data_IF_946592286144
#
_entry.id   IF_946592286144
#
_cell.length_a   1.000
_cell.length_b   1.000
_cell.length_c   1.000
_cell.angle_alpha   90.00
_cell.angle_beta   90.00
_cell.angle_gamma   90.00
#
_symmetry.space_group_name_H-M   'P 1'
#
loop_
_entity.id
_entity.type
_entity.pdbx_description
1 polymer ?
#
# COMPACT_ATOMS: atom_id res chain seq x y z
N UNK A 1 1.07 -11.72 21.90
CA UNK A 1 2.38 -10.95 22.38
C UNK A 1 2.25 -9.24 22.41
N UNK A 2 1.92 -8.82 21.47
CA UNK A 2 2.13 -7.30 21.15
C UNK A 2 0.87 -6.27 22.02
N UNK A 3 -0.31 -7.28 22.02
CA UNK A 3 -1.52 -6.36 22.90
C UNK A 3 -1.38 -6.45 24.13
N UNK A 4 -1.35 -7.32 25.04
CA UNK A 4 -0.54 -7.76 26.45
C UNK A 4 0.53 -7.68 26.98
N UNK A 5 1.40 -8.01 26.29
CA UNK A 5 2.65 -8.52 26.79
C UNK A 5 3.80 -6.96 26.62
N UNK A 6 3.15 -6.34 25.71
CA UNK A 6 4.56 -5.24 25.13
C UNK A 6 4.20 -4.25 26.23
N UNK A 7 3.18 -3.82 26.95
CA UNK A 7 2.71 -2.75 27.80
C UNK A 7 3.57 -3.29 28.89
N UNK A 8 3.39 -4.68 29.36
CA UNK A 8 3.57 -5.40 30.51
C UNK A 8 5.89 -5.39 31.02
N UNK A 9 6.27 -5.20 29.19
CA UNK A 9 7.11 -5.40 29.35
C UNK A 9 8.02 -4.04 29.11
N UNK A 10 7.15 -3.10 28.79
CA UNK A 10 7.65 -1.44 28.87
C UNK A 10 7.44 -0.73 29.17
N UNK A 11 6.65 -1.39 30.60
CA UNK A 11 6.68 -0.89 31.82
C UNK A 11 8.20 -0.64 32.83
N UNK A 12 8.50 -2.15 32.88
CA UNK A 12 9.80 -2.03 33.52
C UNK A 12 10.88 -1.02 33.32
N UNK A 13 10.84 -1.19 31.76
CA UNK A 13 11.90 -0.68 30.73
C UNK A 13 12.00 0.80 30.87
N UNK A 14 10.75 1.43 31.22
CA UNK A 14 10.57 2.79 31.18
C UNK A 14 11.27 3.30 32.24
N UNK A 15 10.91 2.33 33.96
CA UNK A 15 11.26 3.25 34.98
C UNK A 15 12.53 2.41 35.23
N UNK A 16 13.01 1.51 35.16
CA UNK A 16 14.41 1.15 35.48
C UNK A 16 15.52 1.46 34.39
N UNK A 17 16.74 2.02 34.92
CA UNK A 17 17.86 2.33 34.04
C UNK A 17 18.52 1.08 33.24
N UNK A 18 17.80 0.52 32.47
CA UNK A 18 18.53 -0.80 31.31
C UNK A 18 19.07 -0.06 30.54
N UNK A 19 19.91 -0.81 29.75
CA UNK A 19 21.14 -0.39 28.61
C UNK A 19 20.50 -0.91 27.33
N UNK A 20 21.04 -0.05 26.54
CA UNK A 20 20.18 -0.43 24.89
C UNK A 20 20.66 -1.77 24.65
N UNK A 21 21.99 -2.34 24.56
CA UNK A 21 22.61 -3.30 24.88
C UNK A 21 21.55 -4.58 25.00
N UNK A 22 21.18 -4.96 26.19
CA UNK A 22 20.26 -5.70 26.71
C UNK A 22 18.82 -5.50 26.41
N UNK A 23 18.48 -4.17 25.59
CA UNK A 23 17.23 -3.88 24.99
C UNK A 23 17.25 -4.87 23.25
N UNK A 24 18.27 -4.60 23.24
CA UNK A 24 18.63 -5.34 21.44
C UNK A 24 18.87 -6.85 21.97
N UNK A 25 19.51 -7.64 22.70
CA UNK A 25 19.61 -8.69 23.04
C UNK A 25 17.73 -9.07 22.93
N UNK A 26 16.77 -8.61 23.99
CA UNK A 26 15.27 -9.06 23.95
C UNK A 26 14.78 -8.63 23.11
N UNK A 27 15.12 -7.88 21.87
CA UNK A 27 14.56 -7.85 20.74
C UNK A 27 14.98 -9.14 19.55
N UNK A 28 16.32 -9.16 19.96
CA UNK A 28 16.71 -10.73 18.96
C UNK A 28 15.75 -11.27 18.76
N UNK A 29 15.20 -12.21 20.34
CA UNK A 29 14.17 -13.22 21.20
C UNK A 29 12.97 -12.90 20.45
N UNK A 30 12.59 -11.43 20.70
CA UNK A 30 11.01 -10.90 20.56
C UNK A 30 11.19 -11.48 18.65
N UNK A 31 12.25 -11.27 17.83
CA UNK A 31 12.11 -11.12 16.75
C UNK A 31 12.18 -12.56 15.94
N UNK A 32 12.37 -13.46 16.90
CA UNK A 32 12.78 -15.02 16.75
C UNK A 32 11.25 -15.64 16.41
N UNK A 33 10.24 -15.29 17.56
CA UNK A 33 9.52 -15.53 17.53
C UNK A 33 8.21 -14.84 17.00
N UNK A 34 8.49 -13.50 16.88
CA UNK A 34 7.40 -12.90 15.53
C UNK A 34 7.35 -13.62 14.37
N UNK A 35 9.10 -13.70 13.67
CA UNK A 35 8.92 -14.46 12.66
C UNK A 35 8.09 -16.04 12.81
N UNK A 36 8.22 -16.63 13.90
CA UNK A 36 8.18 -18.19 13.42
C UNK A 36 6.38 -18.21 13.62
N UNK A 37 6.21 -17.43 14.50
CA UNK A 37 4.48 -17.10 14.48
C UNK A 37 4.03 -16.45 13.09
N UNK A 38 4.65 -15.89 12.67
CA UNK A 38 4.27 -15.32 11.08
C UNK A 38 4.43 -16.07 9.87
N UNK A 39 5.34 -17.23 9.98
CA UNK A 39 5.89 -18.42 9.34
C UNK A 39 6.59 -17.76 8.47
N UNK A 40 7.26 -16.82 8.76
CA UNK A 40 8.36 -16.55 7.91
C UNK A 40 10.03 -16.56 8.25
N UNK A 41 10.85 -16.84 7.30
CA UNK A 41 12.19 -17.25 7.74
C UNK A 41 13.39 -16.30 8.24
N UNK A 42 13.88 -16.85 9.02
CA UNK A 42 15.01 -16.45 9.82
C UNK A 42 15.90 -15.16 9.23
N UNK A 43 15.78 -15.22 7.82
CA UNK A 43 16.75 -14.39 7.01
C UNK A 43 15.84 -12.92 6.77
N UNK A 44 14.48 -13.17 7.12
CA UNK A 44 13.74 -11.70 6.57
C UNK A 44 14.03 -10.33 7.82
N UNK A 45 14.03 -9.49 6.98
CA UNK A 45 14.34 -8.51 7.51
C UNK A 45 13.71 -7.67 8.46
N UNK A 46 14.39 -7.20 9.70
CA UNK A 46 13.62 -6.44 10.95
C UNK A 46 12.50 -5.39 10.25
N UNK A 47 13.30 -4.57 8.98
CA UNK A 47 12.69 -3.65 8.11
C UNK A 47 11.07 -3.90 7.84
N UNK A 48 10.78 -5.31 7.43
CA UNK A 48 9.78 -5.60 6.84
C UNK A 48 8.75 -6.16 7.80
N UNK A 49 9.38 -5.99 9.75
CA UNK A 49 8.31 -6.26 10.27
C UNK A 49 7.73 -4.82 11.10
N UNK A 50 8.79 -4.31 11.04
CA UNK A 50 8.70 -2.68 12.17
C UNK A 50 9.02 -1.19 11.24
N UNK A 51 9.18 -1.01 10.02
CA UNK A 51 9.31 -0.36 9.01
C UNK A 51 7.84 0.10 8.23
N UNK A 52 7.93 1.35 7.66
CA UNK A 52 6.71 2.04 7.27
C UNK A 52 6.51 1.97 5.74
N UNK A 53 7.37 0.60 5.33
CA UNK A 53 7.39 0.26 3.74
C UNK A 53 6.15 0.52 3.47
N UNK A 54 6.04 -0.40 1.66
CA UNK A 54 4.87 -1.01 0.99
C UNK A 54 4.42 -1.47 1.69
N UNK A 55 4.40 -2.45 2.54
CA UNK A 55 3.91 -3.62 3.28
C UNK A 55 3.91 -2.80 4.97
N UNK A 56 3.38 -2.50 5.54
CA UNK A 56 2.97 -2.41 7.23
C UNK A 56 2.62 -3.42 7.73
N UNK A 57 3.10 -3.89 8.85
CA UNK A 57 2.26 -4.34 9.55
C UNK A 57 1.81 -3.55 11.26
N UNK A 58 0.72 -4.34 11.60
CA UNK A 58 0.97 -3.27 13.35
C UNK A 58 1.49 -3.67 14.61
N UNK A 59 3.10 -4.10 14.42
CA UNK A 59 4.00 -4.61 14.91
C UNK A 59 4.77 -3.89 15.46
N UNK A 60 4.39 -3.58 16.75
CA UNK A 60 6.03 -1.84 17.15
C UNK A 60 6.93 -2.65 17.48
N UNK A 61 8.35 -1.87 16.74
CA UNK A 61 9.52 -2.21 17.47
C UNK A 61 9.88 -2.02 18.91
N UNK A 62 10.31 -2.86 19.58
CA UNK A 62 10.89 -3.45 21.03
C UNK A 62 11.80 -1.75 21.76
N UNK A 63 12.70 -1.61 20.44
CA UNK A 63 14.14 -0.66 20.65
C UNK A 63 13.18 0.53 20.24
N UNK A 64 12.73 0.79 19.32
CA UNK A 64 11.99 2.15 19.04
C UNK A 64 10.44 2.92 20.28
N UNK A 65 9.79 1.60 20.87
CA UNK A 65 9.05 2.19 22.11
C UNK A 65 10.12 2.43 22.90
N UNK A 66 11.12 1.88 23.40
CA UNK A 66 12.28 1.67 24.53
C UNK A 66 13.07 3.21 24.53
N UNK A 67 13.60 3.77 23.15
CA UNK A 67 14.22 5.07 23.30
C UNK A 67 12.43 6.05 23.14
N UNK A 68 11.88 5.87 22.54
CA UNK A 68 10.53 7.01 22.81
C UNK A 68 10.50 6.89 24.45
N UNK A 69 10.23 6.21 24.97
CA UNK A 69 9.59 5.80 26.42
C UNK A 69 10.77 6.74 27.20
N UNK A 70 12.35 6.31 26.81
CA UNK A 70 13.64 6.96 27.89
C UNK A 70 13.55 8.77 27.57
N UNK A 71 13.25 8.69 25.95
CA UNK A 71 13.13 10.24 25.78
C UNK A 71 11.69 11.10 26.57
N UNK A 72 10.48 10.08 26.43
CA UNK A 72 9.33 11.26 27.35
C UNK A 72 10.41 11.34 29.05
N UNK A 73 10.54 9.99 29.47
CA UNK A 73 10.94 10.23 30.73
C UNK A 73 12.00 11.59 31.08
N UNK A 74 13.22 11.89 30.07
CA UNK A 74 13.91 12.26 29.80
C UNK A 74 13.20 13.78 30.12
N UNK A 75 12.22 14.31 29.25
CA UNK A 75 11.55 15.20 29.25
C UNK A 75 10.71 15.99 29.99
N UNK A 76 9.49 14.51 30.81
CA UNK A 76 9.19 14.85 32.10
C UNK A 76 9.83 15.19 33.23
N UNK A 77 10.79 14.89 33.21
CA UNK A 77 11.94 15.05 34.31
C UNK A 77 12.58 16.37 34.57
N UNK A 78 13.23 16.91 33.14
CA UNK A 78 13.71 17.99 32.64
C UNK A 78 12.58 19.21 32.85
N UNK A 79 11.51 18.85 32.67
CA UNK A 79 10.49 19.69 32.02
C UNK A 79 9.84 19.62 33.32
N UNK A 80 10.40 19.20 34.30
CA UNK A 80 8.96 19.25 35.61
C UNK A 80 9.05 20.84 36.48
N UNK A 81 7.75 21.17 36.65
CA UNK A 81 7.78 22.38 37.52
C UNK A 81 8.56 22.26 39.21
N UNK A 82 8.43 20.98 39.45
CA UNK A 82 9.38 20.92 40.54
C UNK A 82 10.89 21.05 40.50
N UNK A 83 11.85 22.08 41.13
CA UNK A 83 13.34 22.00 41.14
C UNK A 83 13.74 21.16 41.49
N UNK A 84 13.88 20.29 42.70
CA UNK A 84 14.27 19.23 42.72
C UNK A 84 14.58 18.30 41.69
N UNK A 85 13.36 17.78 41.10
CA UNK A 85 13.33 16.88 40.28
C UNK A 85 13.59 17.41 39.11
N UNK A 86 13.60 18.41 39.02
CA UNK A 86 14.32 19.22 37.49
C UNK A 86 15.92 19.40 37.43
N UNK A 87 16.04 19.57 38.79
CA UNK A 87 17.71 20.10 39.31
C UNK A 87 18.80 18.21 39.41
N UNK A 88 17.88 17.60 39.81
CA UNK A 88 18.46 16.05 40.23
C UNK A 88 18.68 15.50 38.89
N UNK A 89 17.51 15.49 37.62
CA UNK A 89 17.33 14.57 36.82
C UNK A 89 17.74 13.76 36.57
N UNK A 90 17.32 12.17 37.16
CA UNK A 90 18.47 11.17 36.98
C UNK A 90 18.59 10.50 35.27
N UNK A 91 19.82 10.50 35.13
CA UNK A 91 19.87 9.73 33.49
C UNK A 91 18.81 8.82 33.54
N UNK A 92 18.35 8.23 32.41
CA UNK A 92 16.79 7.54 32.54
C UNK A 92 17.94 6.39 31.73
N UNK A 93 18.78 6.06 31.21
CA UNK A 93 18.94 4.95 30.90
C UNK A 93 21.22 4.78 31.51
N UNK A 94 21.06 3.75 31.78
CA UNK A 94 22.88 3.09 31.56
C UNK A 94 23.27 2.95 30.49
N UNK A 95 24.65 3.39 30.06
CA UNK A 95 25.26 2.66 29.10
C UNK A 95 25.91 4.19 28.52
N UNK A 96 26.85 3.25 27.57
CA UNK A 96 27.66 4.51 26.47
C UNK A 96 26.71 4.48 25.10
N UNK A 97 26.10 3.09 24.96
CA UNK A 97 25.92 3.48 23.25
C UNK A 97 25.19 4.10 22.88
N UNK A 98 24.09 4.81 23.68
CA UNK A 98 23.01 5.62 23.31
C UNK A 98 22.67 6.32 24.81
N UNK A 99 22.22 7.77 24.19
CA UNK A 99 22.18 8.56 25.70
C UNK A 99 20.34 9.52 25.14
N UNK A 100 19.54 9.65 26.23
CA UNK A 100 18.21 9.89 26.20
C UNK A 100 18.24 11.17 25.78
N UNK A 101 19.36 11.68 26.59
CA UNK A 101 19.67 13.39 26.72
C UNK A 101 19.80 13.90 25.20
N UNK A 102 21.14 13.30 24.57
CA UNK A 102 21.83 13.35 23.44
C UNK A 102 20.97 13.55 21.86
N UNK A 103 19.92 12.02 22.57
CA UNK A 103 19.14 12.23 21.49
C UNK A 103 17.49 13.17 21.44
N UNK A 104 17.54 13.43 23.03
CA UNK A 104 16.67 15.06 23.07
C UNK A 104 16.95 15.97 22.29
N UNK A 105 18.59 16.40 22.37
CA UNK A 105 18.93 17.35 21.84
C UNK A 105 19.06 17.55 20.09
N UNK A 106 19.65 16.39 19.95
CA UNK A 106 19.56 16.14 18.44
C UNK A 106 18.12 16.40 17.79
N UNK A 107 17.04 15.92 18.45
CA UNK A 107 15.82 15.96 18.52
C UNK A 107 15.09 17.38 17.89
N UNK A 108 15.40 18.18 19.25
CA UNK A 108 15.25 19.64 19.23
C UNK A 108 15.93 20.70 17.84
N UNK A 109 17.49 19.99 17.82
CA UNK A 109 17.82 20.55 16.76
C UNK A 109 17.50 20.14 15.57
N UNK A 110 16.67 18.99 15.05
CA UNK A 110 16.16 18.79 13.62
C UNK A 110 14.63 19.35 13.75
N UNK A 111 14.52 19.99 14.67
CA UNK A 111 12.75 20.47 14.73
C UNK A 111 13.05 21.76 14.46
N UNK A 112 14.15 22.30 15.41
CA UNK A 112 14.34 24.05 15.44
C UNK A 112 14.53 23.96 13.62
N UNK A 113 15.96 22.73 12.82
CA UNK A 113 15.83 23.40 11.63
C UNK A 113 14.95 22.74 10.56
N UNK A 114 14.05 22.32 10.70
CA UNK A 114 12.70 21.77 10.19
C UNK A 114 12.26 23.31 9.74
N UNK A 115 11.98 23.80 11.19
CA UNK A 115 10.67 25.43 11.12
C UNK A 115 11.68 26.26 10.50
N UNK A 116 12.83 26.40 10.43
CA UNK A 116 13.61 27.10 9.64
C UNK A 116 13.63 26.99 8.14
N UNK A 117 14.01 25.81 7.64
CA UNK A 117 13.65 25.16 6.07
C UNK A 117 12.04 25.91 5.99
N UNK A 118 10.84 25.42 6.79
CA UNK A 118 9.87 25.78 6.59
C UNK A 118 9.07 24.83 5.58
N UNK A 119 7.72 24.98 5.07
CA UNK A 119 7.03 24.17 4.05
C UNK A 119 7.69 24.33 2.70
N UNK A 120 8.63 22.94 2.34
CA UNK A 120 9.08 23.29 1.05
C UNK A 120 7.66 22.14 0.48
N UNK A 121 7.86 22.52 -0.85
CA UNK A 121 7.05 22.18 -1.87
C UNK A 121 6.91 20.73 -1.96
N UNK A 122 5.98 19.62 -1.92
CA UNK A 122 6.64 17.90 -2.26
C UNK A 122 5.50 17.37 -3.21
N UNK A 123 6.23 17.21 -4.09
CA UNK A 123 5.74 16.96 -5.62
C UNK A 123 5.15 17.78 -6.61
N UNK A 124 4.50 17.61 -7.13
CA UNK A 124 3.83 19.00 -7.99
C UNK A 124 2.60 19.70 -7.45
N UNK A 125 2.48 19.43 -6.23
CA UNK A 125 1.63 20.54 -5.42
C UNK A 125 2.12 21.71 -5.18
N UNK A 126 1.74 23.01 -5.59
CA UNK A 126 1.42 24.03 -5.39
C UNK A 126 2.33 24.63 -3.82
N UNK A 127 2.88 25.78 -3.23
CA UNK A 127 3.18 25.81 -1.91
C UNK A 127 1.83 26.43 -1.13
N UNK A 128 1.74 25.88 -0.28
CA UNK A 128 1.05 25.96 0.61
C UNK A 128 -0.31 24.96 0.81
N UNK A 129 -0.13 24.06 0.02
CA UNK A 129 -0.93 22.94 -0.21
C UNK A 129 -1.05 21.53 0.82
N UNK A 130 -0.18 21.58 1.98
CA UNK A 130 0.08 20.83 2.78
C UNK A 130 -0.17 21.49 4.25
N UNK A 131 -1.03 20.77 4.79
CA UNK A 131 -1.28 21.38 6.43
C UNK A 131 0.05 21.56 6.50
N UNK A 132 0.33 23.18 7.10
CA UNK A 132 1.66 23.70 7.93
C UNK A 132 2.31 22.84 9.13
N UNK A 133 3.81 22.54 8.55
CA UNK A 133 3.70 21.44 9.65
C UNK A 133 4.31 22.71 11.34
N UNK A 134 4.09 21.72 12.23
CA UNK A 134 3.83 21.82 13.60
C UNK A 134 5.00 23.24 14.05
N UNK A 135 5.29 24.41 14.27
CA UNK A 135 5.92 25.56 14.59
C UNK A 135 6.61 25.32 16.28
N UNK A 136 7.72 23.99 16.13
CA UNK A 136 8.70 24.28 17.42
C UNK A 136 8.33 25.59 18.32
N UNK A 137 8.77 26.79 17.47
CA UNK A 137 8.49 27.82 18.70
C UNK A 137 7.13 28.21 19.74
N UNK A 138 6.09 28.17 18.78
CA UNK A 138 5.00 28.69 19.21
C UNK A 138 4.31 26.71 20.15
N UNK A 139 4.62 25.57 19.76
CA UNK A 139 4.55 24.81 20.86
C UNK A 139 4.62 24.62 22.04
N UNK A 140 3.36 24.39 22.92
CA UNK A 140 3.33 24.40 24.60
C UNK A 140 4.41 23.39 24.69
N UNK A 141 4.27 23.07 26.00
CA UNK A 141 5.46 22.22 27.39
C UNK A 141 4.84 20.32 26.84
N UNK A 142 3.52 20.30 25.98
CA UNK A 142 3.04 19.05 26.08
C UNK A 142 3.55 18.75 24.19
N UNK A 143 3.24 19.49 24.00
CA UNK A 143 3.27 19.31 22.11
C UNK A 143 4.95 19.33 21.75
N UNK A 144 5.75 20.40 22.44
CA UNK A 144 6.93 20.26 22.25
C UNK A 144 7.37 18.95 22.44
N UNK A 145 7.37 18.00 23.88
CA UNK A 145 7.52 16.43 24.27
C UNK A 145 6.87 15.61 22.99
N UNK A 146 5.57 15.61 22.55
CA UNK A 146 5.12 15.15 21.38
C UNK A 146 5.64 15.18 20.32
N UNK A 147 5.84 16.07 20.20
CA UNK A 147 7.31 16.19 18.71
C UNK A 147 8.52 16.24 18.65
N UNK A 148 8.97 16.09 20.21
CA UNK A 148 10.47 15.17 20.14
C UNK A 148 10.69 13.99 19.84
N UNK A 149 9.51 13.28 20.38
CA UNK A 149 9.14 11.74 20.27
C UNK A 149 8.55 10.99 19.05
N UNK A 150 8.07 12.16 18.41
CA UNK A 150 7.40 11.85 16.88
C UNK A 150 8.84 11.95 15.42
N UNK A 151 9.90 13.12 16.46
CA UNK A 151 11.08 13.23 15.72
C UNK A 151 12.03 12.04 16.01
N UNK A 152 11.97 11.56 17.29
CA UNK A 152 13.20 9.89 17.54
C UNK A 152 12.38 9.29 16.52
N UNK A 153 10.64 8.97 16.21
CA UNK A 153 10.29 7.48 15.38
C UNK A 153 10.49 7.64 14.02
N UNK A 154 10.51 9.41 13.96
CA UNK A 154 11.25 9.74 12.16
C UNK A 154 12.44 9.37 12.05
N UNK A 155 13.63 9.57 12.85
CA UNK A 155 14.90 9.17 12.56
C UNK A 155 15.00 7.54 12.81
N UNK A 156 14.43 6.64 13.59
CA UNK A 156 14.13 5.38 13.29
C UNK A 156 14.18 4.58 12.20
N UNK A 157 12.61 5.43 11.48
CA UNK A 157 12.21 5.08 10.20
C UNK A 157 13.20 5.47 9.51
N UNK A 158 13.77 6.62 9.33
CA UNK A 158 14.89 6.92 8.13
C UNK A 158 15.82 6.02 8.41
N UNK A 159 16.10 5.16 9.47
CA UNK A 159 17.43 4.86 9.49
C UNK A 159 17.08 3.12 8.74
N UNK A 160 15.87 2.86 9.02
CA UNK A 160 15.26 1.11 8.63
C UNK A 160 15.40 1.80 6.99
N UNK A 161 14.91 3.04 6.58
CA UNK A 161 14.57 3.28 4.76
C UNK A 161 16.20 3.03 4.65
N UNK A 162 17.33 3.87 5.37
CA UNK A 162 18.68 3.46 4.84
C UNK A 162 18.55 1.79 4.93
N UNK A 163 18.62 1.35 5.89
CA UNK A 163 19.38 -0.04 5.70
C UNK A 163 17.83 -1.35 4.60
N UNK A 164 16.92 0.05 3.96
CA UNK A 164 15.72 -1.09 3.07
C UNK A 164 16.91 -0.86 1.98
N UNK A 165 17.02 0.29 1.59
CA UNK A 165 18.57 0.74 0.58
C UNK A 165 19.07 -0.62 -0.19
N UNK A 166 19.73 -1.24 1.23
CA UNK A 166 21.25 -1.45 1.15
C UNK A 166 20.86 -3.50 0.90
N UNK A 167 19.33 -3.54 1.10
CA UNK A 167 19.10 -4.91 0.80
C UNK A 167 18.22 -4.94 -0.42
N UNK A 168 19.07 -5.66 -1.50
CA UNK A 168 19.21 -5.76 -2.94
C UNK A 168 18.00 -6.75 -2.98
N UNK A 169 17.69 -7.85 -2.62
CA UNK A 169 16.29 -8.58 -2.88
C UNK A 169 15.15 -7.67 -2.11
N UNK A 170 15.19 -7.37 -0.54
CA UNK A 170 14.14 -7.52 0.50
C UNK A 170 13.95 -5.81 0.50
N UNK A 171 14.69 -5.22 -0.01
CA UNK A 171 14.29 -3.74 -0.41
C UNK A 171 13.95 -3.18 -1.68
N UNK A 172 13.45 -4.08 -2.90
CA UNK A 172 13.23 -3.96 -4.19
C UNK A 172 12.12 -3.14 -4.38
N UNK A 173 11.00 -3.16 -3.31
CA UNK A 173 9.61 -2.23 -2.76
C UNK A 173 10.31 -0.86 -3.29
N UNK A 174 11.49 -0.38 -3.04
CA UNK A 174 11.67 0.81 -2.84
C UNK A 174 10.99 1.47 -4.35
N UNK A 175 11.86 0.86 -5.23
CA UNK A 175 11.56 0.88 -6.45
C UNK A 175 9.83 0.84 -7.60
N UNK A 176 9.11 1.04 -6.54
CA UNK A 176 7.98 0.22 -6.72
C UNK A 176 6.99 1.53 -7.40
N UNK A 177 6.96 1.98 -8.00
CA UNK A 177 6.28 3.29 -8.53
C UNK A 177 4.81 3.42 -8.81
N UNK A 178 3.89 4.31 -8.42
CA UNK A 178 2.73 3.84 -8.49
C UNK A 178 1.75 3.14 -8.07
N UNK A 179 2.38 2.49 -6.94
CA UNK A 179 1.67 1.68 -5.97
C UNK A 179 1.36 1.83 -5.01
N UNK A 180 0.01 1.55 -4.39
CA UNK A 180 -0.83 1.74 -3.41
C UNK A 180 0.08 1.10 -2.30
N UNK A 181 0.61 1.55 -0.43
CA UNK A 181 0.87 1.09 0.35
C UNK A 181 -0.51 0.15 0.97
N UNK A 182 0.09 -0.56 1.45
CA UNK A 182 -0.57 -1.69 1.82
C UNK A 182 -0.92 -1.80 3.69
N UNK A 183 -1.74 -1.28 4.25
CA UNK A 183 -1.63 -1.25 5.64
C UNK A 183 -2.40 -2.51 6.45
N UNK A 184 -1.82 -3.55 6.88
CA UNK A 184 -2.30 -4.63 8.00
C UNK A 184 -2.87 -4.33 8.98
N UNK A 185 -4.16 -4.15 9.44
CA UNK A 185 -4.34 -4.00 11.23
C UNK A 185 -4.52 -5.49 11.87
N UNK A 186 -4.35 -5.00 13.11
CA UNK A 186 -4.65 -6.15 13.88
C UNK A 186 -5.73 -7.29 13.70
N UNK A 187 -6.85 -6.25 13.15
CA UNK A 187 -8.15 -7.54 12.67
C UNK A 187 -8.10 -7.98 11.51
N UNK A 188 -7.03 -7.26 10.68
CA UNK A 188 -7.21 -8.32 9.35
C UNK A 188 -5.60 -9.28 9.31
N UNK A 189 -4.69 -9.05 10.30
CA UNK A 189 -3.80 -10.21 10.52
C UNK A 189 -3.99 -11.30 11.44
N UNK A 190 -5.22 -11.07 12.20
CA UNK A 190 -5.69 -11.90 13.34
C UNK A 190 -7.12 -13.22 11.64
N UNK A 191 -7.62 -12.34 11.01
CA UNK A 191 -8.78 -12.58 10.00
C UNK A 191 -7.94 -13.34 8.80
N UNK A 192 -6.49 -12.68 8.54
CA UNK A 192 -6.04 -14.06 7.39
C UNK A 192 -5.46 -15.28 8.12
N UNK A 193 -5.55 -16.44 7.00
CA UNK A 193 -5.30 -17.61 7.21
C UNK A 193 -3.53 -17.60 7.25
N UNK A 194 -3.07 -18.76 8.03
CA UNK A 194 -1.94 -18.26 8.36
C UNK A 194 -0.93 -18.52 6.73
N UNK A 195 -1.32 -19.72 5.57
CA UNK A 195 -0.92 -19.42 4.61
C UNK A 195 -0.93 -18.09 3.72
N UNK A 196 -2.40 -17.88 3.98
CA UNK A 196 -2.17 -15.99 3.06
C UNK A 196 -1.63 -15.30 3.66
N UNK A 197 -1.01 -15.22 4.74
CA UNK A 197 -0.57 -14.05 5.67
C UNK A 197 1.48 -14.33 5.26
N UNK A 198 1.72 -15.42 5.53
CA UNK A 198 3.35 -15.90 5.01
C UNK A 198 3.37 -15.81 3.75
N UNK A 199 2.48 -16.12 2.73
CA UNK A 199 2.66 -15.44 1.38
C UNK A 199 3.06 -14.08 1.10
N UNK A 200 1.55 -13.30 1.59
CA UNK A 200 2.12 -11.98 1.24
C UNK A 200 3.25 -11.53 1.86
N UNK A 201 3.76 -12.02 2.81
CA UNK A 201 4.84 -11.79 3.37
C UNK A 201 6.38 -12.27 2.82
N UNK A 202 6.44 -13.48 2.32
CA UNK A 202 7.44 -13.83 1.94
C UNK A 202 7.28 -13.88 0.24
N UNK A 203 6.44 -13.06 -0.57
CA UNK A 203 6.01 -12.96 -1.79
C UNK A 203 6.72 -11.22 -1.53
N UNK A 204 6.41 -10.32 -0.81
CA UNK A 204 6.47 -9.20 -0.77
C UNK A 204 8.30 -8.72 -0.65
N UNK A 205 8.86 -9.67 0.36
CA UNK A 205 9.87 -9.59 0.47
C UNK A 205 11.06 -10.67 -0.11
N UNK A 206 10.50 -11.15 -1.16
CA UNK A 206 11.41 -12.67 -1.81
C UNK A 206 12.03 -13.06 -0.82
N UNK A 207 11.13 -13.86 -0.08
CA UNK A 207 11.77 -14.82 1.20
C UNK A 207 10.93 -15.89 1.11
N UNK A 208 10.23 -16.45 -0.19
CA UNK A 208 9.15 -17.66 -0.18
C UNK A 208 10.66 -18.83 -0.85
N UNK A 209 10.58 -20.15 -0.34
CA UNK A 209 11.26 -20.58 -1.13
C UNK A 209 11.25 -21.46 -2.56
N UNK A 210 11.30 -20.29 -3.17
CA UNK A 210 11.57 -20.59 -4.53
C UNK A 210 13.28 -21.40 -5.36
N UNK A 211 12.80 -22.05 -6.04
CA UNK A 211 13.78 -22.85 -6.59
C UNK A 211 15.38 -21.86 -6.54
N UNK A 212 15.32 -20.76 -7.10
CA UNK A 212 16.23 -19.97 -7.30
C UNK A 212 17.08 -19.37 -6.03
N UNK A 213 15.82 -19.39 -5.03
CA UNK A 213 16.08 -18.80 -3.43
C UNK A 213 16.81 -20.09 -2.65
N UNK A 214 16.06 -21.01 -2.84
CA UNK A 214 16.67 -22.79 -2.20
C UNK A 214 17.76 -22.89 -2.77
N UNK A 215 18.38 -22.96 -4.18
CA UNK A 215 19.96 -22.49 -4.42
C UNK A 215 20.75 -21.63 -3.40
N UNK A 216 20.63 -20.75 -2.75
CA UNK A 216 21.12 -19.58 -2.28
C UNK A 216 21.20 -20.31 -0.96
N UNK A 217 20.32 -21.43 -0.05
CA UNK A 217 19.82 -21.49 0.99
C UNK A 217 20.51 -23.18 1.37
N UNK A 218 19.84 -23.89 0.68
CA UNK A 218 20.59 -25.28 0.66
C UNK A 218 20.74 -26.15 -0.85
N UNK A 219 21.92 -25.26 -1.19
CA UNK A 219 22.29 -25.70 -2.36
C UNK A 219 21.35 -26.77 -3.69
N UNK A 220 19.90 -26.17 -4.09
CA UNK A 220 18.81 -27.12 -4.62
C UNK A 220 19.20 -26.39 -6.07
N UNK A 221 18.44 -27.56 -6.83
CA UNK A 221 18.33 -26.91 -8.61
C UNK A 221 17.36 -25.87 -8.54
N UNK A 222 17.89 -24.96 -8.97
CA UNK A 222 17.20 -23.64 -9.78
C UNK A 222 16.08 -23.50 -10.32
N UNK A 223 16.04 -25.14 -10.97
CA UNK A 223 14.89 -24.93 -12.69
C UNK A 223 13.63 -25.34 -12.47
N UNK A 224 12.53 -24.47 -13.15
CA UNK A 224 12.03 -24.71 -12.91
C UNK A 224 10.93 -25.98 -13.35
N UNK A 225 10.36 -26.19 -12.54
CA UNK A 225 9.67 -27.77 -12.79
C UNK A 225 8.81 -27.76 -13.90
N UNK A 226 8.11 -26.78 -14.66
CA UNK A 226 7.48 -26.70 -15.78
C UNK A 226 7.91 -26.34 -16.92
N UNK A 227 9.03 -25.54 -16.67
CA UNK A 227 9.53 -25.17 -18.62
C UNK A 227 11.15 -25.23 -18.13
N UNK A 228 11.70 -25.49 -17.00
CA UNK A 228 13.52 -26.11 -16.56
C UNK A 228 14.10 -24.50 -16.90
N UNK A 229 13.18 -23.33 -16.96
CA UNK A 229 14.06 -21.94 -16.68
C UNK A 229 14.52 -21.72 -14.96
N UNK A 230 15.42 -20.91 -14.85
CA UNK A 230 15.69 -20.18 -13.94
C UNK A 230 13.95 -19.85 -13.31
N UNK A 231 13.85 -20.91 -11.50
CA UNK A 231 12.75 -20.07 -11.41
C UNK A 231 12.92 -19.48 -10.12
N UNK A 232 12.90 -17.85 -10.12
CA UNK A 232 12.58 -16.80 -9.43
C UNK A 232 11.12 -17.03 -9.06
N UNK A 233 11.09 -15.95 -7.99
CA UNK A 233 9.60 -15.68 -7.92
C UNK A 233 8.54 -14.66 -8.80
N UNK A 234 9.87 -14.09 -9.55
CA UNK A 234 8.52 -13.48 -10.65
C UNK A 234 8.70 -14.46 -11.69
N UNK A 235 9.32 -15.46 -12.09
CA UNK A 235 9.40 -16.64 -13.09
C UNK A 235 7.83 -16.56 -12.86
N UNK A 236 7.50 -17.99 -11.49
CA UNK A 236 6.90 -18.30 -11.08
C UNK A 236 5.32 -17.70 -11.46
N UNK A 237 5.30 -16.44 -10.40
CA UNK A 237 3.92 -15.44 -10.26
C UNK A 237 3.77 -15.03 -11.88
N UNK A 238 4.71 -14.44 -12.50
CA UNK A 238 4.10 -13.95 -13.77
C UNK A 238 5.02 -14.30 -15.04
N UNK A 239 6.37 -15.10 -15.19
CA UNK A 239 7.29 -15.19 -16.46
C UNK A 239 7.18 -16.37 -17.19
N UNK A 240 6.33 -17.34 -16.37
CA UNK A 240 6.27 -18.90 -16.96
C UNK A 240 5.50 -18.89 -18.19
N UNK A 241 6.72 -19.58 -19.19
CA UNK A 241 5.96 -19.87 -20.42
C UNK A 241 4.87 -20.98 -20.21
N UNK A 242 5.17 -22.03 -19.82
CA UNK A 242 4.00 -23.07 -19.46
C UNK A 242 3.03 -22.84 -18.75
N UNK A 243 2.86 -22.13 -17.65
CA UNK A 243 2.05 -21.34 -16.75
C UNK A 243 1.11 -20.39 -17.60
N UNK A 244 1.50 -19.42 -18.42
CA UNK A 244 1.13 -18.62 -19.07
C UNK A 244 0.41 -19.27 -21.04
N UNK A 245 1.03 -20.50 -20.90
CA UNK A 245 0.49 -21.33 -22.19
C UNK A 245 -0.87 -22.13 -21.54
N UNK A 246 -0.86 -22.32 -20.05
CA UNK A 246 -2.05 -23.16 -19.53
C UNK A 246 -3.00 -22.41 -19.13
N UNK A 247 -2.85 -20.82 -19.09
CA UNK A 247 -3.98 -20.02 -18.85
C UNK A 247 -3.99 -19.69 -16.81
N UNK A 248 -2.81 -19.87 -16.31
CA UNK A 248 -2.58 -20.21 -14.73
C UNK A 248 -2.86 -19.00 -14.85
N UNK A 249 -2.32 -17.97 -15.55
CA UNK A 249 -2.20 -15.74 -15.21
C UNK A 249 -3.73 -15.48 -15.82
N UNK A 250 -4.33 -16.03 -16.86
CA UNK A 250 -5.67 -15.90 -17.38
C UNK A 250 -6.45 -16.12 -16.25
N UNK A 251 -6.33 -17.52 -14.97
CA UNK A 251 -7.62 -17.59 -14.25
C UNK A 251 -7.17 -16.43 -13.40
N UNK A 252 -5.76 -16.03 -12.46
CA UNK A 252 -5.96 -15.10 -11.97
C UNK A 252 -6.40 -13.88 -12.19
N UNK A 253 -5.71 -13.11 -13.78
CA UNK A 253 -6.44 -12.13 -14.47
C UNK A 253 -7.92 -12.57 -14.34
N UNK A 254 -8.85 -13.09 -14.60
CA UNK A 254 -10.02 -12.99 -14.35
C UNK A 254 -10.82 -12.75 -12.95
N UNK A 255 -9.95 -14.01 -12.26
CA UNK A 255 -10.59 -13.85 -10.86
C UNK A 255 -10.59 -12.23 -10.17
N UNK A 256 -9.64 -11.42 -10.80
CA UNK A 256 -9.20 -9.67 -10.52
C UNK A 256 -10.13 -8.60 -11.10
N UNK A 257 -10.63 -9.25 -12.44
CA UNK A 257 -11.50 -8.64 -13.18
C UNK A 257 -13.09 -8.69 -12.53
N UNK A 258 -13.36 -9.65 -12.31
CA UNK A 258 -14.63 -10.42 -11.22
C UNK A 258 -14.51 -9.05 -10.45
N UNK A 259 -14.03 -9.11 -9.30
CA UNK A 259 -13.93 -7.92 -8.62
C UNK A 259 -13.50 -6.40 -8.96
N UNK A 260 -13.06 -5.97 -10.06
CA UNK A 260 -13.24 -4.38 -10.52
C UNK A 260 -14.42 -4.75 -10.89
N UNK A 261 -15.18 -5.55 -12.13
CA UNK A 261 -16.81 -5.50 -12.60
C UNK A 261 -17.88 -5.46 -11.62
N UNK A 262 -17.37 -5.98 -10.11
CA UNK A 262 -18.55 -6.22 -9.30
C UNK A 262 -18.60 -4.53 -8.51
N UNK A 263 -17.48 -4.22 -8.27
CA UNK A 263 -17.17 -2.75 -7.75
C UNK A 263 -18.01 -1.43 -8.75
N UNK A 264 -17.55 -1.62 -10.13
CA UNK A 264 -18.49 -0.99 -10.97
C UNK A 264 -19.69 -0.68 -10.95
N UNK A 265 -20.20 -2.09 -11.24
CA UNK A 265 -21.46 -2.65 -11.40
C UNK A 265 -22.38 -2.06 -10.53
N UNK A 266 -21.97 -2.58 -8.94
CA UNK A 266 -22.56 -1.72 -7.45
C UNK A 266 -22.87 -0.24 -7.98
N UNK A 267 -21.95 0.44 -8.02
CA UNK A 267 -21.91 2.25 -8.68
C UNK A 267 -22.63 2.35 -10.07
N UNK A 268 -23.11 1.40 -11.36
CA UNK A 268 -23.78 1.49 -12.17
C UNK A 268 -25.17 1.56 -11.82
N UNK A 269 -25.41 0.53 -10.83
CA UNK A 269 -27.07 0.14 -10.68
C UNK A 269 -27.44 1.43 -9.77
N UNK A 270 -26.65 2.13 -9.14
CA UNK A 270 -26.90 3.27 -7.92
C UNK A 270 -27.03 4.55 -9.17
N UNK A 271 -26.32 4.73 -9.89
CA UNK A 271 -26.60 5.94 -10.82
C UNK A 271 -27.49 5.87 -11.55
N UNK A 272 -27.85 4.46 -11.99
CA UNK A 272 -29.37 4.13 -13.26
C UNK A 272 -30.56 4.15 -12.24
N UNK A 273 -30.64 3.91 -11.03
CA UNK A 273 -31.90 4.03 -10.24
C UNK A 273 -32.07 5.55 -9.24
N UNK A 274 -30.99 5.90 -9.12
CA UNK A 274 -30.77 7.55 -8.63
C UNK A 274 -31.89 8.47 -9.38
N UNK A 275 -33.30 8.58 -8.72
CA UNK A 275 -34.21 9.53 -9.27
C UNK A 275 -33.24 10.85 -9.49
N UNK A 276 -34.41 11.63 -10.35
CA UNK A 276 -33.91 12.96 -10.29
C UNK A 276 -33.73 13.91 -9.54
N UNK A 277 -32.91 14.07 -8.05
CA UNK A 277 -32.86 15.30 -7.34
C UNK A 277 -32.53 16.50 -8.40
N UNK A 278 -33.61 17.40 -8.59
CA UNK A 278 -33.60 18.60 -8.52
C UNK A 278 -32.75 18.92 -7.79
N UNK A 279 -31.34 19.56 -7.94
CA UNK A 279 -30.67 19.97 -6.89
C UNK A 279 -31.48 21.45 -6.60
N UNK A 280 -32.41 21.79 -5.49
CA UNK A 280 -32.77 22.77 -5.30
C UNK A 280 -31.83 23.99 -4.71
N UNK A 281 -32.47 24.85 -4.69
CA UNK A 281 -31.47 25.90 -4.70
C UNK A 281 -31.12 26.37 -2.59
N UNK A 282 -30.26 26.24 -2.60
CA UNK A 282 -29.87 26.69 -1.29
C UNK A 282 -29.67 27.85 -0.78
N UNK A 283 -30.78 28.10 -0.44
CA UNK A 283 -30.88 29.88 0.17
C UNK A 283 -29.71 29.33 1.44
N UNK A 284 -29.60 30.70 1.56
CA UNK A 284 -28.33 31.15 2.83
C UNK A 284 -28.86 32.19 3.26
N UNK A 285 -28.92 32.71 4.51
CA UNK A 285 -28.96 33.74 5.10
C UNK A 285 -28.13 34.53 5.00
N UNK A 286 -28.80 36.14 4.96
CA UNK A 286 -27.92 37.48 4.94
C UNK A 286 -26.26 37.35 5.79
N UNK A 287 -25.46 37.03 5.22
CA UNK A 287 -24.51 37.19 6.60
C UNK A 287 -24.11 35.91 6.74
N UNK A 288 -24.48 34.87 6.03
CA UNK A 288 -23.77 33.09 6.57
C UNK A 288 -22.78 32.84 5.23
N UNK A 289 -21.70 32.49 4.92
CA UNK A 289 -20.79 31.87 4.07
C UNK A 289 -21.33 30.61 3.42
N UNK A 290 -21.73 30.65 2.00
CA UNK A 290 -22.27 29.08 1.63
C UNK A 290 -20.55 28.69 1.81
N UNK A 291 -20.40 27.13 2.39
CA UNK A 291 -20.00 26.28 2.19
C UNK A 291 -20.01 25.71 0.63
N UNK A 292 -18.49 26.33 0.15
CA UNK A 292 -18.34 25.91 -1.22
C UNK A 292 -18.56 24.62 -1.80
N UNK A 293 -19.73 24.19 -2.44
CA UNK A 293 -20.07 22.95 -3.05
C UNK A 293 -18.89 22.69 -3.61
N UNK A 294 -18.61 20.99 -3.49
CA UNK A 294 -16.80 20.83 -3.72
C UNK A 294 -17.54 19.85 -4.95
N UNK A 295 -16.97 20.85 -6.01
CA UNK A 295 -17.82 20.47 -7.13
C UNK A 295 -17.07 18.91 -7.77
N UNK A 296 -18.49 17.85 -7.22
CA UNK A 296 -18.31 16.05 -7.72
C UNK A 296 -17.12 16.04 -8.95
N UNK A 297 -16.17 15.72 -9.47
CA UNK A 297 -15.70 15.18 -10.36
C UNK A 297 -15.99 13.89 -11.27
N UNK A 298 -16.76 13.15 -11.09
CA UNK A 298 -17.30 12.05 -11.75
C UNK A 298 -18.05 12.75 -12.68
N UNK A 299 -17.58 12.48 -13.93
CA UNK A 299 -18.57 12.54 -15.37
C UNK A 299 -19.25 11.83 -15.53
N UNK A 300 -20.09 10.31 -14.53
CA UNK A 300 -21.09 9.27 -14.35
C UNK A 300 -22.40 9.98 -13.70
N UNK A 301 -22.30 10.84 -12.81
CA UNK A 301 -23.63 11.50 -12.10
C UNK A 301 -25.00 11.99 -13.26
N UNK A 302 -24.62 12.46 -14.45
CA UNK A 302 -25.53 13.43 -15.78
C UNK A 302 -26.60 12.20 -16.54
N UNK A 303 -26.09 10.94 -16.30
CA UNK A 303 -26.74 9.73 -17.01
C UNK A 303 -27.08 8.50 -16.62
N UNK A 304 -28.26 8.11 -17.01
CA UNK A 304 -29.18 6.75 -16.31
C UNK A 304 -28.62 5.01 -16.89
N UNK A 305 -28.41 5.63 -18.43
CA UNK A 305 -28.27 4.48 -19.37
C UNK A 305 -26.60 4.23 -19.75
N UNK A 306 -26.10 3.91 -18.40
CA UNK A 306 -24.77 3.52 -18.55
C UNK A 306 -24.78 2.46 -18.49
N UNK A 307 -24.40 1.48 -18.87
CA UNK A 307 -24.07 -0.08 -19.37
C UNK A 307 -22.68 0.10 -19.75
N UNK A 308 -22.58 -1.76 -18.86
CA UNK A 308 -20.97 -2.37 -18.71
C UNK A 308 -21.40 -3.34 -19.42
N UNK A 309 -19.62 -4.25 -20.22
CA UNK A 309 -19.61 -4.90 -20.86
C UNK A 309 -17.84 -5.75 -20.13
N UNK A 310 -18.37 -6.79 -19.86
CA UNK A 310 -16.79 -7.89 -19.23
C UNK A 310 -16.50 -8.77 -19.78
N UNK A 311 -15.53 -8.95 -20.37
CA UNK A 311 -14.30 -10.06 -21.04
C UNK A 311 -13.84 -10.95 -20.14
N UNK A 312 -15.13 -11.49 -19.23
CA UNK A 312 -14.68 -12.59 -18.37
C UNK A 312 -14.93 -14.14 -19.75
N UNK A 313 -13.90 -14.43 -20.23
CA UNK A 313 -13.68 -15.51 -21.03
C UNK A 313 -13.61 -15.13 -22.66
N UNK A 314 -13.30 -14.42 -23.22
CA UNK A 314 -12.98 -13.83 -24.38
C UNK A 314 -14.20 -13.63 -24.97
N UNK A 315 -15.04 -13.25 -24.96
CA UNK A 315 -16.69 -12.84 -25.32
C UNK A 315 -17.17 -11.84 -25.57
N UNK A 316 -16.01 -10.37 -25.39
CA UNK A 316 -16.58 -9.64 -25.48
C UNK A 316 -16.83 -9.07 -26.71
N UNK A 317 -17.85 -7.85 -27.49
CA UNK A 317 -17.85 -7.36 -28.65
C UNK A 317 -18.09 -6.01 -28.65
N UNK A 318 -17.12 -5.13 -28.85
CA UNK A 318 -17.55 -3.52 -29.06
C UNK A 318 -18.74 -3.53 -29.79
N UNK A 319 -20.09 -2.71 -29.69
CA UNK A 319 -20.98 -2.10 -30.41
C UNK A 319 -20.36 -1.07 -31.78
N UNK A 320 -20.63 -1.62 -32.79
CA UNK A 320 -20.15 -0.99 -33.92
C UNK A 320 -20.40 0.68 -33.57
N UNK A 321 -21.69 0.90 -33.09
CA UNK A 321 -21.78 2.24 -33.11
C UNK A 321 -20.82 2.85 -32.49
N UNK A 322 -19.91 2.44 -31.53
CA UNK A 322 -18.81 3.17 -30.58
C UNK A 322 -17.25 2.97 -31.56
N UNK A 323 -17.17 2.00 -32.22
CA UNK A 323 -16.13 1.79 -32.96
C UNK A 323 -16.12 0.24 -33.37
N UNK A 324 -15.49 -0.02 -34.74
CA UNK A 324 -15.60 -1.00 -35.60
C UNK A 324 -13.86 -1.73 -35.43
N UNK A 325 -13.61 -2.66 -33.80
CA UNK A 325 -12.52 -3.41 -33.84
C UNK A 325 -12.75 -4.72 -33.80
N UNK A 326 -11.35 -5.26 -33.83
CA UNK A 326 -11.02 -6.70 -33.46
C UNK A 326 -9.85 -6.68 -31.87
N UNK A 327 -10.17 -5.34 -31.57
CA UNK A 327 -9.62 -5.18 -30.10
C UNK A 327 -10.77 -5.96 -29.00
N UNK A 328 -10.10 -6.06 -27.72
CA UNK A 328 -11.32 -6.86 -26.75
C UNK A 328 -10.70 -6.16 -25.31
N UNK A 329 -10.81 -5.04 -24.94
CA UNK A 329 -10.57 -4.83 -23.72
C UNK A 329 -11.68 -5.33 -22.50
N UNK A 330 -10.87 -5.74 -21.39
CA UNK A 330 -11.59 -6.52 -20.14
C UNK A 330 -12.72 -5.75 -19.93
N UNK A 331 -13.48 -4.32 -19.94
CA UNK A 331 -14.34 -3.77 -19.40
C UNK A 331 -14.85 -2.68 -20.67
N UNK A 332 -15.69 -2.44 -21.37
CA UNK A 332 -16.40 -1.58 -21.52
C UNK A 332 -16.86 -0.84 -20.94
N UNK A 333 -17.22 0.61 -20.57
CA UNK A 333 -18.41 1.32 -20.29
C UNK A 333 -18.75 2.40 -20.53
N UNK A 334 -20.49 2.60 -21.13
CA UNK A 334 -20.62 3.88 -21.91
C UNK A 334 -22.22 4.06 -21.82
N UNK A 335 -21.84 5.24 -21.88
CA UNK A 335 -23.68 5.69 -21.98
C UNK A 335 -23.49 6.17 -22.95
N UNK A 336 -24.62 6.21 -24.20
CA UNK A 336 -25.27 6.75 -25.28
C UNK A 336 -25.93 8.28 -25.61
N UNK A 337 -26.57 7.98 -24.45
CA UNK A 337 -27.18 9.77 -24.09
C UNK A 337 -25.93 10.65 -24.30
N UNK A 338 -24.66 9.85 -23.67
CA UNK A 338 -24.32 11.39 -23.08
C UNK A 338 -22.88 11.06 -24.86
N UNK A 339 -22.73 10.16 -24.89
CA UNK A 339 -21.96 9.62 -26.23
C UNK A 339 -20.68 9.72 -25.67
N UNK A 340 -20.60 8.73 -24.38
CA UNK A 340 -19.38 9.08 -24.32
C UNK A 340 -18.73 7.39 -23.80
N UNK A 341 -17.24 6.71 -23.38
CA UNK A 341 -17.67 5.32 -23.84
C UNK A 341 -16.18 5.72 -22.68
N UNK A 342 -15.72 4.56 -22.09
CA UNK A 342 -14.36 3.84 -20.91
C UNK A 342 -14.07 2.49 -21.55
N UNK A 343 -12.68 2.27 -21.87
CA UNK A 343 -12.18 1.16 -22.15
C UNK A 343 -11.38 0.98 -21.43
N UNK A 344 -11.56 0.04 -20.60
CA UNK A 344 -10.72 -0.09 -19.43
C UNK A 344 -9.86 -1.43 -19.52
N UNK A 345 -8.39 -1.84 -19.41
CA UNK A 345 -7.86 -2.93 -19.43
C UNK A 345 -7.10 -3.64 -18.37
N UNK A 346 -7.52 -4.35 -17.96
CA UNK A 346 -6.61 -4.87 -16.52
C UNK A 346 -5.72 -5.83 -16.69
N UNK A 347 -4.34 -5.24 -15.82
CA UNK A 347 -3.08 -5.92 -16.05
C UNK A 347 -2.49 -6.75 -14.79
N UNK A 348 -2.37 -7.39 -14.36
CA UNK A 348 -1.82 -8.43 -13.23
C UNK A 348 -0.06 -8.70 -13.86
N UNK A 349 0.74 -7.38 -13.33
CA UNK A 349 1.71 -7.40 -13.97
C UNK A 349 2.78 -7.86 -12.38
N UNK A 350 4.34 -7.78 -12.54
CA UNK A 350 4.97 -7.94 -11.20
C UNK A 350 4.77 -6.10 -11.36
N UNK A 351 5.18 -6.06 -9.82
CA UNK A 351 4.74 -4.84 -9.16
C UNK A 351 6.03 -3.96 -10.06
N UNK A 352 7.31 -4.09 -10.05
CA UNK A 352 8.48 -3.16 -10.63
C UNK A 352 8.07 -2.83 -12.42
N UNK A 353 7.23 -3.60 -13.17
CA UNK A 353 6.80 -3.66 -14.10
C UNK A 353 5.21 -2.81 -14.20
N UNK A 354 4.48 -2.38 -13.13
CA UNK A 354 3.42 -1.38 -13.53
C UNK A 354 3.52 -0.07 -14.08
N UNK A 355 4.49 0.96 -14.49
CA UNK A 355 4.09 2.03 -15.05
C UNK A 355 4.82 1.61 -16.49
N UNK A 356 5.46 0.71 -16.57
CA UNK A 356 5.95 -0.14 -18.17
C UNK A 356 4.34 -0.81 -18.69
N UNK A 357 3.47 -1.57 -17.92
CA UNK A 357 2.68 -1.82 -18.78
C UNK A 357 1.30 -1.07 -18.81
N UNK A 358 1.18 -0.30 -17.76
CA UNK A 358 0.66 1.06 -18.01
C UNK A 358 1.04 1.67 -19.66
N UNK A 359 2.13 2.36 -19.62
CA UNK A 359 2.26 3.23 -20.78
C UNK A 359 2.16 2.64 -22.29
N UNK A 360 2.91 0.87 -22.15
CA UNK A 360 2.01 0.34 -23.10
C UNK A 360 1.13 0.03 -23.39
N UNK A 361 0.26 -0.53 -22.42
CA UNK A 361 -1.47 -0.58 -22.89
C UNK A 361 -2.08 0.62 -23.10
N UNK A 362 -1.62 2.00 -22.97
CA UNK A 362 -2.52 3.42 -22.79
C UNK A 362 -1.99 3.56 -24.59
N UNK A 363 -0.59 3.15 -25.05
CA UNK A 363 -0.16 3.35 -26.92
C UNK A 363 -0.99 1.86 -27.20
N UNK A 364 -1.44 1.25 -27.02
CA UNK A 364 -1.91 0.15 -27.72
C UNK A 364 -3.44 0.48 -28.15
N UNK A 365 -4.02 0.95 -27.25
CA UNK A 365 -5.44 1.33 -26.84
C UNK A 365 -5.99 3.18 -27.64
N UNK A 366 -4.96 3.76 -27.85
CA UNK A 366 -4.96 5.20 -28.62
C UNK A 366 -5.68 5.06 -29.52
N UNK A 367 -5.60 4.41 -30.76
CA UNK A 367 -5.79 4.59 -32.01
C UNK A 367 -7.36 4.00 -31.95
N UNK A 368 -7.78 2.69 -31.03
CA UNK A 368 -9.03 2.87 -30.90
C UNK A 368 -10.57 4.08 -29.97
N UNK A 369 -9.26 4.70 -29.16
CA UNK A 369 -9.90 5.88 -28.93
C UNK A 369 -9.96 7.29 -29.88
N UNK A 370 -9.06 7.33 -30.40
CA UNK A 370 -9.19 7.95 -31.95
C UNK A 370 -10.39 8.00 -32.61
N UNK A 371 -10.53 6.61 -33.02
CA UNK A 371 -11.93 6.30 -33.88
C UNK A 371 -13.21 6.23 -33.27
N UNK A 372 -13.24 6.13 -32.06
CA UNK A 372 -14.70 6.53 -31.17
C UNK A 372 -14.73 7.96 -31.08
N UNK A 373 -13.30 8.63 -30.97
CA UNK A 373 -13.78 10.46 -31.02
C UNK A 373 -13.88 10.49 -32.92
N UNK A 374 -13.26 10.15 -33.13
CA UNK A 374 -14.06 10.24 -34.89
C UNK A 374 -15.55 10.13 -35.23
N UNK A 375 -16.46 9.28 -34.57
CA UNK A 375 -17.48 8.45 -34.25
C UNK A 375 -18.39 9.62 -33.76
N UNK A 376 -17.91 10.94 -33.15
CA UNK A 376 -18.36 11.77 -32.28
C UNK A 376 -18.80 11.32 -30.14
N UNK A 377 -18.08 10.09 -30.25
CA UNK A 377 -17.75 10.07 -28.76
C UNK A 377 -16.94 10.17 -28.17
N UNK A 378 -16.82 10.83 -26.93
CA UNK A 378 -15.79 11.26 -25.72
C UNK A 378 -15.34 10.02 -25.22
N UNK A 379 -14.12 9.57 -26.03
CA UNK A 379 -14.00 8.28 -25.69
C UNK A 379 -12.73 8.47 -24.34
N UNK A 380 -12.32 7.31 -23.71
CA UNK A 380 -11.22 7.04 -22.56
C UNK A 380 -10.42 5.91 -22.67
N UNK A 381 -9.09 6.31 -21.91
CA UNK A 381 -8.60 5.07 -22.17
C UNK A 381 -8.18 4.71 -20.74
N UNK A 382 -8.59 3.54 -19.68
CA UNK A 382 -7.77 3.12 -19.01
C UNK A 382 -7.33 2.14 -18.89
N UNK A 383 -6.05 1.93 -19.01
CA UNK A 383 -5.18 0.95 -18.31
C UNK A 383 -5.53 0.64 -16.69
N UNK A 384 -5.71 -0.23 -15.85
CA UNK A 384 -5.40 -0.48 -14.75
C UNK A 384 -4.77 -1.59 -14.42
N UNK A 385 -3.90 -1.64 -13.42
CA UNK A 385 -2.86 -2.35 -12.83
C UNK A 385 -2.89 -2.93 -11.66
N UNK A 386 -3.07 -4.05 -11.18
CA UNK A 386 -3.04 -4.84 -10.05
C UNK A 386 -1.52 -6.01 -9.98
N UNK A 387 -0.85 -5.11 -9.47
CA UNK A 387 0.45 -6.42 -8.97
C UNK A 387 -0.12 -7.47 -8.04
N UNK A 388 0.59 -8.49 -8.99
CA UNK A 388 0.49 -10.24 -8.34
C UNK A 388 0.84 -10.57 -7.08
N UNK A 389 1.19 -9.44 -6.55
CA UNK A 389 1.12 -9.74 -4.83
C UNK A 389 -0.02 -8.91 -4.24
N UNK A 390 -0.98 -8.66 -4.99
CA UNK A 390 -1.93 -8.27 -4.36
C UNK A 390 -1.58 -6.51 -4.06
N UNK A 391 -0.54 -5.68 -4.81
CA UNK A 391 -0.62 -4.78 -4.36
C UNK A 391 -1.30 -3.99 -5.47
N UNK A 392 -1.97 -2.83 -5.23
CA UNK A 392 -3.33 -2.40 -6.46
C UNK A 392 -2.33 -0.96 -6.85
N UNK A 393 -2.30 -0.75 -8.17
CA UNK A 393 -1.81 0.67 -9.15
C UNK A 393 -2.45 1.89 -8.72
N UNK A 394 -2.60 2.91 -8.94
CA UNK A 394 -2.82 4.18 -8.40
C UNK A 394 -4.21 4.43 -9.73
N UNK A 395 -3.82 3.91 -10.61
CA UNK A 395 -4.50 3.64 -12.12
C UNK A 395 -5.73 3.24 -11.15
N UNK A 396 -6.09 1.80 -10.59
CA UNK A 396 -7.50 1.49 -10.27
C UNK A 396 -8.19 2.63 -9.47
N UNK A 397 -7.30 3.41 -8.42
CA UNK A 397 -8.27 4.46 -7.36
C UNK A 397 -8.34 5.53 -8.83
N UNK A 398 -7.37 5.75 -9.89
CA UNK A 398 -7.97 6.92 -10.82
C UNK A 398 -9.23 6.82 -11.15
N UNK A 399 -9.70 5.73 -11.79
CA UNK A 399 -10.38 5.17 -12.31
C UNK A 399 -11.58 4.74 -11.40
N UNK A 400 -11.55 4.21 -10.40
CA UNK A 400 -12.81 4.30 -9.68
C UNK A 400 -13.24 5.84 -9.40
N UNK A 401 -12.24 6.93 -8.96
CA UNK A 401 -12.22 8.10 -8.89
C UNK A 401 -13.71 8.45 -9.80
N UNK A 402 -12.54 8.39 -11.14
CA UNK A 402 -13.23 8.91 -12.33
C UNK A 402 -14.53 8.53 -12.44
N UNK A 403 -14.98 7.23 -12.55
CA UNK A 403 -16.40 6.49 -12.69
C UNK A 403 -17.14 7.11 -10.83
N UNK A 404 -17.18 7.86 -10.35
CA UNK A 404 -17.63 8.16 -9.02
C UNK A 404 -18.04 7.36 -7.90
N UNK A 405 -17.09 5.98 -8.22
CA UNK A 405 -16.94 4.89 -6.81
C UNK A 405 -15.52 5.54 -5.89
N UNK A 406 -16.42 6.20 -4.76
CA UNK A 406 -15.94 6.85 -3.37
C UNK A 406 -15.86 6.00 -2.53
N UNK A 407 -15.20 6.97 -1.22
CA UNK A 407 -15.56 6.51 0.07
C UNK A 407 -15.41 5.18 0.74
N UNK A 408 -16.60 4.44 1.09
CA UNK A 408 -16.40 3.46 1.61
C UNK A 408 -16.42 2.02 0.33
N UNK A 409 -16.97 2.13 -0.35
CA UNK A 409 -16.91 1.25 -1.67
C UNK A 409 -15.78 1.72 -2.47
N UNK A 410 -15.05 2.16 -2.52
CA UNK A 410 -13.43 2.61 -3.06
C UNK A 410 -12.91 1.89 -2.51
N UNK A 411 -12.83 2.11 -1.18
CA UNK A 411 -11.64 1.43 0.03
C UNK A 411 -12.39 -0.05 -0.15
N UNK A 412 -13.19 -0.44 -0.25
CA UNK A 412 -13.52 -2.41 -0.38
C UNK A 412 -13.03 -2.90 -1.79
N UNK A 413 -13.39 -2.12 -2.93
CA UNK A 413 -13.30 -2.79 -4.20
C UNK A 413 -11.65 -2.99 -4.28
N UNK A 414 -10.75 -1.96 -3.94
CA UNK A 414 -9.21 -1.81 -3.80
C UNK A 414 -8.90 -3.09 -2.81
N UNK A 415 -9.39 -3.26 -1.81
CA UNK A 415 -9.18 -4.43 -0.65
C UNK A 415 -9.21 -5.73 -1.40
N UNK A 416 -10.47 -5.46 -1.91
CA UNK A 416 -11.17 -7.09 -2.95
C UNK A 416 -10.21 -7.73 -3.75
N UNK A 417 -10.10 -6.82 -4.71
CA UNK A 417 -8.78 -6.31 -6.02
C UNK A 417 -7.41 -7.07 -5.15
N UNK A 418 -6.82 -6.20 -4.26
CA UNK A 418 -5.78 -6.64 -3.12
C UNK A 418 -5.70 -8.07 -2.94
N UNK A 419 -6.77 -8.60 -2.11
CA UNK A 419 -6.98 -9.73 -1.59
C UNK A 419 -6.73 -10.49 -2.48
N UNK A 420 -7.82 -10.66 -3.92
CA UNK A 420 -8.14 -11.84 -4.83
C UNK A 420 -6.79 -11.89 -5.53
N UNK A 421 -6.38 -10.97 -6.13
CA UNK A 421 -5.01 -11.17 -6.90
C UNK A 421 -3.84 -11.87 -5.93
N UNK A 422 -3.75 -11.56 -4.77
CA UNK A 422 -3.01 -12.16 -3.70
C UNK A 422 -3.37 -13.36 -3.58
N UNK A 423 -4.72 -14.05 -3.14
CA UNK A 423 -5.21 -15.13 -3.04
C UNK A 423 -4.75 -16.56 -4.54
N UNK A 424 -5.00 -15.54 -5.40
CA UNK A 424 -4.40 -16.74 -6.76
C UNK A 424 -3.58 -16.64 -6.95
N UNK A 425 -2.63 -15.29 -6.67
CA UNK A 425 -1.07 -16.06 -6.43
C UNK A 425 -1.00 -16.73 -5.59
N UNK A 426 -0.79 -16.83 -4.47
CA UNK A 426 -1.24 -17.60 -3.72
C UNK A 426 -1.06 -19.42 -4.21
N UNK A 427 -2.01 -19.22 -4.98
CA UNK A 427 -2.97 -20.50 -5.09
C UNK A 427 -2.03 -21.22 -6.59
N UNK A 428 -1.11 -20.33 -7.39
CA UNK A 428 -0.36 -20.26 -8.43
C UNK A 428 0.72 -21.04 -7.66
N UNK A 429 1.86 -20.34 -6.87
CA UNK A 429 2.48 -20.34 -6.05
C UNK A 429 2.12 -22.07 -5.57
N UNK A 430 1.41 -21.90 -4.67
CA UNK A 430 1.28 -23.66 -4.29
C UNK A 430 1.15 -24.72 -5.20
N UNK A 431 0.70 -24.88 -6.44
CA UNK A 431 1.07 -25.05 -8.07
C UNK A 431 2.06 -25.20 -8.40
N UNK A 432 2.78 -24.37 -8.04
CA UNK A 432 4.36 -24.11 -9.17
C UNK A 432 4.76 -25.51 -9.71
N UNK A 433 4.45 -26.60 -8.92
CA UNK A 433 5.70 -27.73 -9.05
C UNK A 433 4.40 -29.00 -10.10
N UNK A 434 3.18 -28.99 -10.09
CA UNK A 434 2.03 -29.63 -10.70
C UNK A 434 2.26 -29.39 -12.39
N UNK A 435 2.50 -30.33 -13.20
CA UNK A 435 2.19 -29.99 -14.71
C UNK A 435 0.92 -29.49 -14.56
N UNK A 436 -0.35 -30.25 -14.51
CA UNK A 436 -1.34 -30.14 -14.84
C UNK A 436 -2.22 -29.11 -14.22
N UNK A 437 -3.07 -28.11 -14.67
CA UNK A 437 -4.24 -26.97 -14.82
C UNK A 437 -4.94 -27.31 -15.34
N UNK A 438 -5.96 -27.31 -14.56
CA UNK A 438 -7.79 -26.90 -15.65
C UNK A 438 -8.91 -27.60 -14.56
N UNK A 439 -9.78 -28.04 -14.35
CA UNK A 439 -10.86 -28.48 -13.91
C UNK A 439 -10.47 -30.19 -13.54
N UNK A 440 -10.39 -30.93 -12.28
CA UNK A 440 -11.23 -32.10 -12.46
C UNK A 440 -12.98 -31.56 -12.74
#
# INVERSE_FOLDING_TARGET
MQFGLFPRVMWPMSVYEVPLSKVEKLKKVVNSYVKKWLGVPRCLSSVALYGKGILQLPINSLVEEFKCAKVRTELLLTGSKDRIVSGLAPNPSKGRKWKPKVAVQEAEAALRHGEIVGNVQIGRGGLGRTSGKPMWRKADQKEKRRLVVEQIRRQEEASRQVKAVSLAKQGQWLNWEGVERKQVTWRDLWSMESNRLKFLLGATYDVLPSPDNLRIWTDGDPSCRLCSGVATLRHILSGCKVSLAQGRYTWRHNQVLKCLAAGIESRRQQVNAEGSHKKGIQFVREGEKSKRAVKSRSTTQEAKDWQMLVDVGGKLVVPQEIVTTNLRPDILYWSTSQQVVYFIELTVPWESSLEEAYERKKLKYEELRLEAEQKGWRARVFPVEVGCRGFVGRSVISLLGELGVGGKNLRKTVREMSEEAARTSNWIWMRRAFSAWGKQ
#
